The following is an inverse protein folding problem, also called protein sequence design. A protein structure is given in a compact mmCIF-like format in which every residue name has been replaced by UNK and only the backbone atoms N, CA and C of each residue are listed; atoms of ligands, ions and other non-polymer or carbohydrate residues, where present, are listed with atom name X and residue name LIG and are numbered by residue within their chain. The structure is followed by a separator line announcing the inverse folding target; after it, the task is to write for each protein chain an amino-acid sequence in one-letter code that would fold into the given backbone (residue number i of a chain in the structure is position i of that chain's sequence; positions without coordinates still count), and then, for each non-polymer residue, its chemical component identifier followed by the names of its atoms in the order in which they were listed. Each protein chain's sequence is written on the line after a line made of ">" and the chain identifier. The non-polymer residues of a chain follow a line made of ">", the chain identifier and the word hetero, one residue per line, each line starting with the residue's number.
data_IF_695894171638
#
_entry.id   IF_695894171638
#
_cell.length_a   1.000
_cell.length_b   1.000
_cell.length_c   1.000
_cell.angle_alpha   90.00
_cell.angle_beta   90.00
_cell.angle_gamma   90.00
#
_symmetry.space_group_name_H-M   'P 1'
#
loop_
_entity.id
_entity.type
_entity.pdbx_description
1 polymer ?
#
# COMPACT_ATOMS: atom_id res chain seq x y z
N UNK A 1 37.68 12.01 -23.23
CA UNK A 1 36.81 10.96 -23.38
C UNK A 1 35.40 11.32 -22.06
N UNK A 2 34.35 11.97 -22.22
CA UNK A 2 33.76 11.96 -21.07
C UNK A 2 32.52 10.57 -21.14
N UNK A 3 32.87 9.82 -19.61
CA UNK A 3 31.72 8.90 -19.16
C UNK A 3 30.54 9.26 -19.60
N UNK A 4 29.35 9.07 -20.23
CA UNK A 4 28.27 10.02 -19.76
C UNK A 4 27.96 9.33 -18.61
N UNK A 5 26.91 9.54 -18.06
CA UNK A 5 26.36 8.87 -16.67
C UNK A 5 24.41 8.54 -17.46
N UNK A 6 24.24 7.05 -17.00
CA UNK A 6 22.90 7.05 -17.36
C UNK A 6 22.41 8.04 -17.09
N UNK A 7 21.47 8.40 -17.68
CA UNK A 7 20.09 9.00 -17.41
C UNK A 7 19.25 8.68 -16.56
N UNK A 8 19.02 8.55 -15.41
CA UNK A 8 17.56 7.90 -14.87
C UNK A 8 16.47 8.02 -14.95
N UNK A 9 15.94 6.94 -16.22
CA UNK A 9 14.28 7.40 -16.36
C UNK A 9 13.58 7.07 -15.15
N UNK A 10 13.06 7.96 -14.65
CA UNK A 10 11.93 8.26 -13.65
C UNK A 10 10.60 7.15 -14.43
N UNK A 11 10.30 6.10 -13.96
CA UNK A 11 9.32 5.18 -14.17
C UNK A 11 9.26 3.65 -13.51
N UNK A 12 10.34 3.24 -13.61
CA UNK A 12 10.38 1.64 -13.31
C UNK A 12 10.98 1.12 -12.09
N UNK A 13 11.20 2.08 -10.89
CA UNK A 13 11.96 1.51 -9.74
C UNK A 13 11.46 1.47 -8.52
N UNK A 14 10.43 1.91 -8.45
CA UNK A 14 9.59 2.53 -7.32
C UNK A 14 9.20 1.16 -6.23
N UNK A 15 9.67 -0.06 -6.58
CA UNK A 15 9.57 -1.15 -5.95
C UNK A 15 10.38 -2.47 -6.23
N UNK A 16 11.66 -2.00 -5.50
CA UNK A 16 12.40 -3.23 -5.70
C UNK A 16 12.61 -3.90 -3.86
N UNK A 17 11.93 -4.74 -4.59
CA UNK A 17 11.72 -6.22 -3.02
C UNK A 17 13.38 -6.26 -2.72
N UNK A 18 14.34 -6.15 -3.27
CA UNK A 18 15.52 -6.82 -2.55
C UNK A 18 16.03 -5.68 -1.49
N UNK A 19 15.64 -4.21 -1.71
CA UNK A 19 15.54 -2.93 -1.02
C UNK A 19 14.50 -3.00 0.01
N UNK A 20 14.16 -3.69 0.10
CA UNK A 20 13.09 -4.03 1.16
C UNK A 20 13.15 -5.00 1.70
N UNK A 21 13.66 -6.27 1.72
CA UNK A 21 14.47 -7.37 2.17
C UNK A 21 15.62 -6.64 3.04
N UNK A 22 16.26 -6.09 2.46
CA UNK A 22 17.70 -5.10 3.16
C UNK A 22 17.07 -4.03 4.36
N UNK A 23 16.21 -3.66 4.20
CA UNK A 23 15.45 -2.74 5.50
C UNK A 23 14.62 -3.86 5.95
N UNK A 24 13.88 -4.88 5.96
CA UNK A 24 13.40 -5.69 7.31
C UNK A 24 14.76 -6.60 7.72
N UNK A 25 15.67 -6.53 7.64
CA UNK A 25 16.64 -7.62 7.86
C UNK A 25 17.59 -6.92 8.54
N UNK A 26 17.65 -5.18 8.61
CA UNK A 26 17.87 -4.29 9.22
C UNK A 26 17.31 -3.90 10.41
N UNK A 27 16.11 -4.15 10.32
CA UNK A 27 14.87 -3.95 11.19
C UNK A 27 14.90 -4.81 12.61
N UNK A 28 15.16 -4.44 13.30
CA UNK A 28 14.44 -5.24 14.47
C UNK A 28 13.54 -6.13 14.80
N UNK A 29 12.50 -5.76 13.65
CA UNK A 29 11.27 -6.15 13.68
C UNK A 29 10.77 -6.84 12.75
N UNK A 30 12.18 -7.79 11.94
CA UNK A 30 11.70 -8.64 10.60
C UNK A 30 10.87 -7.91 10.04
N UNK A 31 10.65 -6.77 9.78
CA UNK A 31 9.38 -6.02 8.88
C UNK A 31 9.90 -5.02 8.07
N UNK A 32 9.82 -4.15 6.70
CA UNK A 32 9.69 -2.97 6.89
C UNK A 32 8.18 -3.06 5.59
N UNK A 33 8.29 -1.32 5.88
CA UNK A 33 7.04 -0.99 4.75
C UNK A 33 7.61 0.55 4.12
N UNK A 34 7.23 0.59 2.83
CA UNK A 34 7.60 1.57 2.00
C UNK A 34 6.44 2.17 1.46
N UNK A 35 5.95 3.93 1.95
CA UNK A 35 4.87 4.09 1.66
C UNK A 35 5.50 4.89 0.01
N UNK A 36 3.92 4.02 -0.61
CA UNK A 36 4.59 4.73 -1.92
C UNK A 36 3.23 5.91 -1.96
N UNK A 37 1.96 5.96 -1.58
CA UNK A 37 1.27 6.86 -1.86
C UNK A 37 0.47 7.31 -0.31
N UNK A 38 -0.60 8.41 -0.40
CA UNK A 38 -0.96 8.99 0.40
C UNK A 38 -1.59 10.22 0.42
N UNK A 39 -3.18 10.41 1.01
CA UNK A 39 -3.74 11.43 0.68
C UNK A 39 -4.51 11.48 2.33
N UNK A 40 -5.57 12.39 2.32
CA UNK A 40 -6.05 12.62 2.85
C UNK A 40 -7.17 11.37 3.32
N UNK A 41 -7.87 10.11 2.60
CA UNK A 41 -8.53 9.17 2.89
C UNK A 41 -7.76 8.06 2.84
N UNK A 42 -6.49 7.94 2.55
CA UNK A 42 -6.06 6.40 2.63
C UNK A 42 -4.43 6.41 2.65
N UNK A 43 -3.63 5.58 2.96
CA UNK A 43 -2.19 5.16 2.29
C UNK A 43 -2.17 4.45 1.99
N UNK A 44 -1.47 3.68 0.97
CA UNK A 44 -1.04 2.60 0.20
C UNK A 44 0.71 2.58 0.50
N UNK A 45 1.22 1.24 1.04
CA UNK A 45 2.25 0.85 0.93
C UNK A 45 2.72 -0.26 0.31
N UNK A 46 3.45 -0.68 0.24
CA UNK A 46 4.23 -2.26 0.11
C UNK A 46 5.23 -2.26 1.27
N UNK A 47 5.04 -3.74 1.90
CA UNK A 47 6.20 -4.24 2.88
C UNK A 47 7.09 -5.60 2.46
N UNK A 48 7.44 -6.37 3.34
CA UNK A 48 7.89 -7.84 3.37
C UNK A 48 8.36 -8.07 4.92
N UNK A 49 7.54 -8.75 5.53
CA UNK A 49 8.17 -9.62 6.79
C UNK A 49 9.13 -10.90 6.24
N UNK A 50 9.94 -10.98 7.33
CA UNK A 50 10.83 -12.04 7.43
C UNK A 50 10.15 -13.23 8.66
N UNK A 51 9.71 -14.63 7.75
CA UNK A 51 9.10 -15.23 9.01
C UNK A 51 10.28 -15.28 9.78
N UNK A 52 9.83 -16.41 10.62
CA UNK A 52 10.42 -17.00 11.38
C UNK A 52 11.65 -18.38 10.74
N UNK A 53 11.05 -18.88 9.87
CA UNK A 53 11.45 -20.01 9.23
C UNK A 53 12.74 -18.92 8.10
N UNK A 54 12.94 -17.82 8.13
CA UNK A 54 14.10 -16.79 7.03
C UNK A 54 13.04 -16.25 5.95
N UNK A 55 11.97 -16.72 5.69
CA UNK A 55 11.24 -16.55 4.43
C UNK A 55 10.77 -15.49 4.13
N UNK A 56 10.98 -14.58 3.04
CA UNK A 56 10.38 -13.54 2.85
C UNK A 56 8.84 -13.64 2.31
N UNK A 57 7.31 -12.64 3.09
CA UNK A 57 6.90 -12.54 2.61
C UNK A 57 6.34 -10.96 2.28
N UNK A 58 5.84 -11.20 1.03
CA UNK A 58 5.70 -9.25 0.84
C UNK A 58 4.17 -9.60 0.49
N UNK A 59 3.83 -8.12 1.44
CA UNK A 59 2.84 -7.64 1.24
C UNK A 59 2.23 -6.43 0.51
N UNK A 60 1.17 -5.96 0.36
CA UNK A 60 0.25 -4.82 0.14
C UNK A 60 -0.42 -4.53 1.56
N UNK A 61 -0.23 -3.16 2.02
CA UNK A 61 -0.72 -2.57 2.69
C UNK A 61 -1.81 -0.99 2.12
N UNK A 62 -3.16 -1.24 2.46
CA UNK A 62 -3.58 0.10 2.32
C UNK A 62 -4.41 0.41 3.78
N UNK A 63 -4.18 1.33 4.21
CA UNK A 63 -5.19 1.80 5.83
C UNK A 63 -5.75 2.97 4.61
N UNK A 64 -7.17 2.59 5.45
CA UNK A 64 -8.33 3.51 4.59
C UNK A 64 -9.19 4.38 5.89
N UNK A 65 -9.17 5.56 5.80
CA UNK A 65 -9.79 6.64 6.46
C UNK A 65 -11.14 6.81 6.24
N UNK A 66 -11.71 6.27 7.58
CA UNK A 66 -13.11 6.07 7.89
C UNK A 66 -13.29 7.86 8.37
N UNK A 67 -12.84 8.78 8.60
CA UNK A 67 -13.13 9.79 8.62
C UNK A 67 -11.74 11.01 9.01
N UNK A 68 -12.05 11.90 8.32
CA UNK A 68 -10.92 12.81 8.42
C UNK A 68 -10.36 13.72 9.95
N UNK A 69 -9.08 13.91 9.89
CA UNK A 69 -8.63 14.42 11.24
C UNK A 69 -9.31 15.80 11.52
N UNK A 70 -10.29 16.48 11.19
CA UNK A 70 -10.73 17.66 10.96
C UNK A 70 -12.08 17.33 11.69
N UNK A 71 -12.74 16.33 12.19
CA UNK A 71 -13.37 16.09 13.23
C UNK A 71 -14.88 15.67 12.72
N UNK A 72 -15.46 16.58 11.47
CA UNK A 72 -16.03 16.58 10.52
C UNK A 72 -16.58 15.04 9.52
N UNK A 73 -17.88 15.03 10.00
CA UNK A 73 -18.24 13.88 9.46
C UNK A 73 -18.95 13.85 8.01
N UNK A 74 -18.51 14.16 6.43
CA UNK A 74 -18.81 13.85 5.82
C UNK A 74 -19.22 12.16 5.34
N UNK A 75 -20.47 12.04 4.51
CA UNK A 75 -21.38 10.65 5.01
C UNK A 75 -21.16 10.01 2.85
N UNK A 76 -20.62 11.55 2.17
CA UNK A 76 -20.31 11.29 1.02
C UNK A 76 -18.90 10.44 0.77
N UNK A 77 -17.89 10.94 1.37
CA UNK A 77 -16.84 10.29 1.36
C UNK A 77 -16.68 9.13 2.43
N UNK A 78 -17.52 8.64 3.70
CA UNK A 78 -17.76 7.83 4.31
C UNK A 78 -18.38 6.47 2.83
N UNK A 79 -19.06 6.78 2.68
CA UNK A 79 -19.73 5.85 1.57
C UNK A 79 -18.80 5.32 0.42
N UNK A 80 -18.25 6.32 0.27
CA UNK A 80 -16.92 5.81 -0.61
C UNK A 80 -15.75 5.41 -0.08
N UNK A 81 -15.43 5.35 1.30
CA UNK A 81 -14.50 4.61 1.92
C UNK A 81 -15.04 3.13 2.38
N UNK A 82 -16.20 2.99 2.34
CA UNK A 82 -17.20 1.74 2.45
C UNK A 82 -17.23 0.97 1.21
N UNK A 83 -17.26 1.21 0.41
CA UNK A 83 -17.36 0.91 -0.82
C UNK A 83 -15.74 -0.14 -1.44
N UNK A 84 -14.59 1.21 -1.51
CA UNK A 84 -13.51 0.64 -1.20
C UNK A 84 -13.37 -0.72 -0.72
N UNK A 85 -13.64 -0.49 1.03
CA UNK A 85 -13.38 -1.63 1.92
C UNK A 85 -14.12 -3.33 1.28
N UNK A 86 -15.18 -3.03 0.76
CA UNK A 86 -15.90 -3.98 -0.25
C UNK A 86 -15.06 -4.81 -1.43
N UNK A 87 -14.78 -3.68 -2.37
CA UNK A 87 -14.48 -4.03 -3.43
C UNK A 87 -12.50 -5.19 -3.35
N UNK A 88 -12.15 -4.14 -1.84
CA UNK A 88 -10.55 -5.17 -0.94
C UNK A 88 -11.07 -6.08 -0.57
N UNK A 89 -11.95 -6.50 0.02
CA UNK A 89 -12.49 -7.63 0.90
C UNK A 89 -13.00 -8.96 -0.33
N UNK A 90 -13.60 -8.20 -1.39
CA UNK A 90 -13.81 -9.27 -2.64
C UNK A 90 -12.50 -10.03 -3.23
N UNK A 91 -11.50 -8.35 -3.55
CA UNK A 91 -10.66 -9.15 -3.63
C UNK A 91 -9.62 -10.05 -3.20
N UNK A 92 -9.72 -10.63 -1.68
CA UNK A 92 -8.90 -11.26 -1.02
C UNK A 92 -8.09 -10.20 0.24
N UNK A 93 -8.63 -9.11 0.34
CA UNK A 93 -7.82 -8.45 1.47
C UNK A 93 -7.75 -8.63 2.38
N UNK A 94 -7.54 -8.92 3.44
CA UNK A 94 -7.64 -9.12 4.93
C UNK A 94 -7.93 -7.69 5.45
N UNK A 95 -9.19 -7.04 6.42
CA UNK A 95 -9.79 -6.38 6.64
C UNK A 95 -9.41 -5.89 8.28
N UNK A 96 -8.59 -5.12 8.94
CA UNK A 96 -8.77 -5.38 10.07
C UNK A 96 -8.42 -3.69 10.73
N UNK A 97 -9.69 -2.98 12.44
CA UNK A 97 -9.59 -2.07 12.56
C UNK A 97 -8.75 -1.95 13.30
N UNK A 98 -7.89 -0.17 13.26
CA UNK A 98 -7.09 -0.03 13.56
C UNK A 98 -7.32 0.82 14.72
N UNK A 99 -6.69 1.15 15.81
CA UNK A 99 -6.75 2.28 16.28
C UNK A 99 -6.41 3.90 15.58
N UNK A 100 -7.27 4.57 16.12
CA UNK A 100 -7.48 6.10 15.45
C UNK A 100 -8.25 6.05 13.95
N UNK A 101 -8.98 5.07 14.18
CA UNK A 101 -10.22 5.24 12.99
C UNK A 101 -10.02 5.02 11.93
N UNK A 102 -9.29 3.93 11.54
CA UNK A 102 -8.85 3.30 10.29
C UNK A 102 -8.92 2.16 10.45
N UNK A 103 -8.95 1.71 8.73
CA UNK A 103 -9.20 -0.12 8.72
C UNK A 103 -7.96 0.17 7.96
N UNK A 104 -6.67 -0.93 8.23
CA UNK A 104 -6.56 -1.64 7.64
C UNK A 104 -6.14 -2.81 6.77
N UNK A 105 -6.45 -2.29 5.15
CA UNK A 105 -6.43 -3.80 4.13
C UNK A 105 -5.25 -4.38 3.55
N UNK A 106 -4.83 -5.56 3.72
CA UNK A 106 -3.35 -5.96 3.76
C UNK A 106 -3.55 -7.13 2.46
N UNK A 107 -3.38 -7.54 1.61
CA UNK A 107 -2.93 -8.69 1.18
C UNK A 107 -1.45 -9.07 0.84
N UNK A 108 -0.85 -10.66 1.16
CA UNK A 108 0.39 -11.30 1.21
C UNK A 108 0.27 -11.59 -0.53
N UNK A 109 1.44 -10.93 -1.19
CA UNK A 109 1.62 -11.37 -2.61
C UNK A 109 2.87 -11.80 -3.12
N UNK A 110 3.18 -12.92 -4.10
CA UNK A 110 4.77 -12.71 -4.41
C UNK A 110 5.48 -11.79 -5.05
N UNK A 111 6.53 -11.96 -4.64
CA UNK A 111 7.58 -10.89 -5.34
C UNK A 111 6.95 -10.35 -6.38
N UNK A 112 7.48 -11.24 -7.63
CA UNK A 112 7.32 -10.72 -8.94
C UNK A 112 5.56 -10.49 -9.52
N UNK A 113 4.53 -10.82 -8.43
CA UNK A 113 3.04 -10.17 -8.46
C UNK A 113 2.67 -8.55 -7.99
N UNK A 114 4.02 -8.55 -7.13
CA UNK A 114 4.42 -6.78 -6.27
C UNK A 114 3.53 -5.76 -6.99
N UNK A 115 4.13 -5.66 -8.12
CA UNK A 115 3.98 -4.22 -8.92
C UNK A 115 2.64 -4.75 -9.50
N UNK A 116 2.37 -5.77 -10.40
CA UNK A 116 0.85 -5.47 -10.57
C UNK A 116 -0.19 -5.62 -10.06
N UNK A 117 0.13 -6.08 -8.89
CA UNK A 117 -1.28 -5.91 -7.63
C UNK A 117 -0.93 -4.37 -7.01
N UNK A 118 -0.09 -3.78 -6.68
CA UNK A 118 0.18 -2.66 -6.66
C UNK A 118 -0.58 -1.84 -7.75
N UNK A 119 -0.15 -1.86 -8.80
CA UNK A 119 -0.98 -0.81 -9.92
C UNK A 119 -2.56 -1.10 -10.26
N UNK A 120 -2.92 -2.37 -10.10
CA UNK A 120 -4.22 -2.73 -9.85
C UNK A 120 -5.02 -2.20 -8.64
N UNK A 121 -4.47 -2.68 -7.47
CA UNK A 121 -5.10 -2.26 -6.04
C UNK A 121 -5.26 -0.05 -6.52
N UNK A 122 -4.60 0.82 -6.85
CA UNK A 122 -4.00 1.64 -6.82
C UNK A 122 -5.14 1.91 -8.02
N UNK A 123 -5.12 1.51 -8.66
CA UNK A 123 -6.40 1.76 -10.08
C UNK A 123 -7.89 2.07 -9.42
N UNK A 124 -8.10 0.54 -8.63
CA UNK A 124 -9.20 0.61 -8.00
C UNK A 124 -9.18 2.02 -7.04
N UNK A 125 -8.70 2.62 -5.87
CA UNK A 125 -8.74 2.99 -5.39
C UNK A 125 -8.91 4.49 -5.80
N UNK A 126 -8.22 5.02 -6.54
CA UNK A 126 -8.41 6.14 -7.29
C UNK A 126 -10.15 6.50 -8.11
N UNK A 127 -10.27 5.17 -8.78
CA UNK A 127 -11.57 4.90 -9.44
C UNK A 127 -12.83 4.99 -8.08
N UNK A 128 -12.57 4.65 -7.28
CA UNK A 128 -13.96 4.65 -6.04
C UNK A 128 -13.49 6.67 -5.06
N UNK A 129 -12.13 6.65 -4.99
CA UNK A 129 -12.28 7.65 -3.67
C UNK A 129 -12.24 8.81 -4.60
N UNK A 130 -11.24 8.90 -5.71
CA UNK A 130 -11.29 10.06 -6.72
C UNK A 130 -12.47 10.17 -7.75
N UNK A 131 -13.14 9.01 -7.87
CA UNK A 131 -14.93 10.04 -8.56
C UNK A 131 -15.17 11.23 -8.39
N UNK A 132 -14.97 11.98 -9.65
CA UNK A 132 -15.67 13.27 -9.33
C UNK A 132 -16.79 13.23 -9.35
N UNK A 133 -17.83 13.63 -8.09
CA UNK A 133 -18.86 13.58 -8.93
C UNK A 133 -19.87 14.61 -9.38
#
# INVERSE_FOLDING_TARGET
>A
MGVGKPVNTRGDCLLNPETLVEEAEASGHREACKILERNSSYRMGVGVRIEASGNHSFFIEILVYLYPASGSLDLKALGKCVALLKELDERGYFLACQDGGCVSCEKTVPAEKLAEEYAAVKSLTEAVILRLA
#
